data_IF_202864226219
#
_entry.id   IF_202864226219
#
_cell.length_a   1.000
_cell.length_b   1.000
_cell.length_c   1.000
_cell.angle_alpha   90.00
_cell.angle_beta   90.00
_cell.angle_gamma   90.00
#
_symmetry.space_group_name_H-M   'P 1'
#
loop_
_entity.id
_entity.type
_entity.pdbx_description
1 polymer ?
#
# COMPACT_ATOMS: atom_id res chain seq x y z
N UNK A 1 -53.61 38.75 0.85
CA UNK A 1 -51.89 38.09 0.56
C UNK A 1 -51.74 36.82 1.04
N UNK A 2 -51.16 35.91 0.08
CA UNK A 2 -50.73 34.67 0.23
C UNK A 2 -49.14 34.71 0.43
N UNK A 3 -48.66 34.50 1.53
CA UNK A 3 -47.30 34.44 1.64
C UNK A 3 -46.54 32.72 0.90
N UNK A 4 -46.27 32.90 -0.11
CA UNK A 4 -45.89 32.00 -0.81
C UNK A 4 -44.15 31.24 0.09
N UNK A 5 -44.36 30.66 0.49
CA UNK A 5 -43.29 30.04 1.46
C UNK A 5 -42.17 28.71 0.37
N UNK A 6 -41.35 29.43 -0.51
CA UNK A 6 -40.03 29.05 -1.18
C UNK A 6 -39.47 27.89 -0.10
N UNK A 7 -39.97 26.40 -0.09
CA UNK A 7 -38.93 25.77 0.05
C UNK A 7 -37.74 25.05 -0.56
N UNK A 8 -36.76 25.66 -0.61
CA UNK A 8 -35.36 25.54 -1.28
C UNK A 8 -35.02 24.07 -0.84
N UNK A 9 -35.69 22.98 -1.48
CA UNK A 9 -35.00 21.57 -1.50
C UNK A 9 -33.42 21.89 -1.75
N UNK A 10 -32.42 21.80 -0.87
CA UNK A 10 -31.34 21.55 -0.67
C UNK A 10 -31.24 20.20 -0.81
N UNK A 11 -30.80 19.66 -2.37
CA UNK A 11 -30.76 18.67 -2.55
C UNK A 11 -28.76 18.22 -2.67
N UNK A 12 -28.69 17.78 -1.13
CA UNK A 12 -27.38 16.98 -0.81
C UNK A 12 -26.72 16.29 -1.44
N UNK A 13 -26.47 16.13 -3.27
CA UNK A 13 -25.27 15.48 -3.19
C UNK A 13 -24.23 14.96 -3.02
N UNK A 14 -24.63 14.03 -1.67
CA UNK A 14 -23.16 13.16 -0.98
C UNK A 14 -23.03 12.69 -1.93
N UNK A 15 -21.85 13.23 -3.03
CA UNK A 15 -20.70 12.59 -3.47
C UNK A 15 -20.15 11.48 -2.81
N UNK A 16 -20.53 10.09 -2.70
CA UNK A 16 -20.30 9.07 -2.20
C UNK A 16 -18.66 9.24 -2.76
N UNK A 17 -17.67 9.65 -2.48
CA UNK A 17 -16.63 8.78 -2.41
C UNK A 17 -16.49 7.70 -2.35
N UNK A 18 -15.80 7.09 -3.19
CA UNK A 18 -16.11 5.23 -2.55
C UNK A 18 -14.77 5.23 -1.46
N UNK A 19 -15.37 5.03 -0.28
CA UNK A 19 -14.19 5.45 0.91
C UNK A 19 -13.68 3.47 0.47
N UNK A 20 -11.75 3.54 0.18
CA UNK A 20 -11.73 2.30 0.31
C UNK A 20 -12.06 1.60 1.36
N UNK A 21 -12.74 0.40 1.47
CA UNK A 21 -13.15 -0.27 2.51
C UNK A 21 -12.23 -1.31 3.30
N UNK A 22 -11.46 -1.43 2.76
CA UNK A 22 -9.89 -2.16 3.30
C UNK A 22 -10.17 -4.06 2.96
N UNK A 23 -11.13 -4.35 2.05
CA UNK A 23 -11.58 -5.40 2.13
C UNK A 23 -11.07 -6.06 0.63
N UNK A 24 -10.04 -4.83 -0.57
CA UNK A 24 -9.83 -5.09 -1.65
C UNK A 24 -8.98 -6.16 -1.98
N UNK A 25 -7.93 -6.37 -0.79
CA UNK A 25 -6.96 -7.16 -1.00
C UNK A 25 -7.57 -8.69 -0.95
N UNK A 26 -8.90 -9.21 -0.54
CA UNK A 26 -9.10 -10.28 -0.67
C UNK A 26 -10.10 -10.80 -1.51
N UNK A 27 -10.61 -9.26 -2.68
CA UNK A 27 -11.56 -9.67 -3.95
C UNK A 27 -11.03 -9.63 -4.81
N UNK A 28 -10.60 -11.00 -5.52
CA UNK A 28 -9.52 -11.03 -6.68
C UNK A 28 -10.25 -10.98 -7.91
N UNK A 29 -11.39 -10.11 -8.12
CA UNK A 29 -12.15 -8.97 -8.94
C UNK A 29 -11.28 -7.73 -8.72
N UNK A 30 -11.27 -7.12 -7.85
CA UNK A 30 -10.61 -5.84 -7.95
C UNK A 30 -8.68 -6.06 -7.64
N UNK A 31 -8.59 -5.41 -8.80
CA UNK A 31 -7.09 -5.79 -9.13
C UNK A 31 -6.24 -4.00 -9.33
N UNK A 32 -6.89 -3.65 -9.10
CA UNK A 32 -6.57 -1.87 -9.07
C UNK A 32 -7.88 -1.06 -8.19
N UNK A 33 -7.36 -0.46 -7.21
CA UNK A 33 -7.41 0.78 -6.77
C UNK A 33 -6.72 2.20 -6.40
N UNK A 34 -7.26 3.38 -7.08
CA UNK A 34 -6.30 4.42 -7.45
C UNK A 34 -4.88 3.78 -8.10
N UNK A 35 -4.91 3.40 -9.48
CA UNK A 35 -3.67 2.62 -10.09
C UNK A 35 -3.77 3.91 -11.17
N UNK A 36 -2.87 4.62 -11.46
CA UNK A 36 -2.46 5.28 -12.69
C UNK A 36 -2.17 4.41 -13.80
N UNK A 37 -3.21 4.58 -14.70
CA UNK A 37 -2.53 3.74 -15.95
C UNK A 37 -1.06 3.46 -16.43
N UNK A 38 -0.84 2.33 -16.97
CA UNK A 38 0.54 1.75 -17.14
C UNK A 38 1.18 2.53 -18.32
N UNK A 39 2.07 2.63 -18.26
CA UNK A 39 3.30 3.15 -19.24
C UNK A 39 4.81 2.66 -18.99
N UNK A 40 5.52 2.89 -19.76
CA UNK A 40 6.77 2.45 -20.16
C UNK A 40 7.33 2.83 -18.92
N UNK A 41 8.19 2.39 -18.36
CA UNK A 41 9.40 3.04 -17.27
C UNK A 41 9.96 4.05 -18.14
N UNK A 42 10.57 5.65 -17.40
CA UNK A 42 10.84 6.50 -17.66
C UNK A 42 11.77 7.38 -16.19
N UNK A 43 13.10 8.47 -16.85
CA UNK A 43 13.48 8.85 -15.36
C UNK A 43 13.59 10.21 -16.29
N UNK A 44 12.76 11.44 -15.60
CA UNK A 44 12.67 12.48 -15.75
C UNK A 44 14.00 13.61 -15.77
N UNK A 45 15.20 13.57 -16.07
CA UNK A 45 15.74 14.19 -15.71
C UNK A 45 15.70 15.78 -16.00
N UNK A 46 16.63 16.65 -14.92
CA UNK A 46 16.59 18.12 -14.78
C UNK A 46 16.98 18.55 -16.03
N UNK A 47 18.26 18.11 -17.15
CA UNK A 47 18.61 18.48 -18.20
C UNK A 47 19.35 17.46 -18.96
N UNK A 48 19.17 17.97 -20.52
CA UNK A 48 19.44 16.91 -21.56
C UNK A 48 21.28 16.20 -20.78
N UNK A 49 22.29 16.96 -20.51
CA UNK A 49 23.45 16.75 -20.17
C UNK A 49 23.44 15.88 -19.12
N UNK A 50 22.42 16.06 -18.40
CA UNK A 50 22.70 15.22 -17.06
C UNK A 50 22.01 13.67 -17.71
N UNK A 51 20.60 13.74 -18.27
CA UNK A 51 20.47 12.51 -19.28
C UNK A 51 20.81 11.82 -20.23
N UNK A 52 22.38 12.78 -20.74
CA UNK A 52 23.04 11.65 -21.70
C UNK A 52 24.06 11.10 -20.93
N UNK A 53 24.53 11.40 -19.62
CA UNK A 53 25.52 10.61 -18.81
C UNK A 53 24.62 9.08 -18.27
N UNK A 54 23.20 9.06 -18.57
CA UNK A 54 22.40 7.92 -17.75
C UNK A 54 22.51 7.09 -16.43
N UNK A 55 23.45 8.22 -15.65
CA UNK A 55 23.41 7.68 -14.62
C UNK A 55 22.54 8.61 -13.65
N UNK A 56 20.98 8.01 -13.61
CA UNK A 56 19.96 8.54 -12.17
C UNK A 56 20.21 9.24 -11.28
N UNK A 57 21.14 8.20 -10.64
CA UNK A 57 21.85 8.77 -9.08
C UNK A 57 22.22 9.98 -8.58
N UNK A 58 22.67 10.91 -9.85
CA UNK A 58 23.59 12.06 -10.18
C UNK A 58 22.53 12.92 -10.45
N UNK A 59 21.07 12.86 -10.48
CA UNK A 59 20.16 13.70 -11.16
C UNK A 59 19.45 14.83 -10.02
N UNK A 60 19.38 15.84 -9.95
CA UNK A 60 18.85 15.88 -8.59
C UNK A 60 17.60 16.26 -8.52
N UNK A 61 16.59 15.08 -9.87
CA UNK A 61 15.00 14.56 -9.30
C UNK A 61 15.16 13.03 -8.69
N UNK A 62 16.39 12.44 -8.51
CA UNK A 62 16.56 11.42 -7.54
C UNK A 62 16.67 11.20 -5.81
N UNK A 63 15.74 10.70 -5.48
CA UNK A 63 15.92 10.45 -4.35
C UNK A 63 16.01 8.85 -3.41
N UNK A 64 17.01 8.46 -2.87
CA UNK A 64 16.91 7.07 -2.34
C UNK A 64 16.24 7.15 -1.28
N UNK A 65 15.24 5.99 -1.26
CA UNK A 65 14.69 5.60 -0.15
C UNK A 65 15.54 4.70 0.84
N UNK A 66 15.96 3.65 0.31
CA UNK A 66 16.67 2.84 0.60
C UNK A 66 17.06 3.20 1.88
N UNK A 67 17.27 1.92 3.04
CA UNK A 67 17.66 2.99 4.58
C UNK A 67 16.61 2.02 5.64
N UNK A 68 16.70 2.60 6.54
CA UNK A 68 15.67 2.06 8.02
C UNK A 68 14.25 2.80 7.84
N UNK A 69 13.19 2.41 7.82
CA UNK A 69 11.98 2.34 7.99
C UNK A 69 11.04 2.17 9.25
N UNK A 70 10.37 2.92 9.53
CA UNK A 70 9.38 2.25 10.57
C UNK A 70 8.56 1.02 10.10
N UNK A 71 8.43 0.06 10.59
CA UNK A 71 8.32 -1.51 10.24
C UNK A 71 7.18 -1.59 11.63
N UNK A 72 5.72 -2.25 11.00
CA UNK A 72 4.74 -3.29 11.85
C UNK A 72 4.57 -4.33 10.99
N UNK A 73 4.50 -5.36 11.28
CA UNK A 73 4.72 -7.04 11.09
C UNK A 73 3.26 -7.15 11.83
N UNK A 74 2.14 -7.94 10.98
CA UNK A 74 1.08 -8.64 11.56
C UNK A 74 0.85 -10.15 11.05
N UNK A 75 0.16 -10.82 11.99
CA UNK A 75 0.19 -11.98 11.37
C UNK A 75 -1.21 -12.54 10.17
N UNK A 76 -1.96 -11.89 10.51
CA UNK A 76 -3.21 -11.96 9.89
C UNK A 76 -3.64 -10.26 8.96
N UNK A 77 -3.98 -10.51 8.04
CA UNK A 77 -4.57 -9.17 7.00
C UNK A 77 -5.52 -8.38 7.90
N UNK A 78 -6.08 -8.88 8.47
CA UNK A 78 -7.24 -8.03 9.55
C UNK A 78 -6.65 -7.23 10.50
N UNK A 79 -5.52 -7.72 10.94
CA UNK A 79 -5.09 -7.18 12.38
C UNK A 79 -4.09 -5.53 11.66
N UNK A 80 -3.88 -5.73 10.23
CA UNK A 80 -3.13 -4.77 10.14
C UNK A 80 -3.27 -3.10 10.42
N UNK A 81 -2.99 -2.43 10.57
CA UNK A 81 -3.29 -0.47 10.64
C UNK A 81 -4.00 -0.21 9.45
N UNK A 82 -4.65 0.14 9.70
CA UNK A 82 -5.85 1.09 8.26
C UNK A 82 -5.44 2.53 8.08
N UNK A 83 -5.20 2.76 8.66
CA UNK A 83 -4.68 4.40 8.81
C UNK A 83 -3.29 4.99 8.83
N UNK A 84 -2.26 4.11 8.91
CA UNK A 84 -1.21 4.68 9.04
C UNK A 84 -0.52 5.60 8.09
N UNK A 85 -1.56 5.64 7.11
CA UNK A 85 -0.97 7.00 6.20
C UNK A 85 -1.06 8.24 6.92
N UNK A 86 -1.85 8.41 7.50
CA UNK A 86 -2.35 9.73 8.78
C UNK A 86 -0.46 10.65 8.98
N UNK A 87 -0.79 11.49 8.95
CA UNK A 87 0.31 12.08 9.46
C UNK A 87 0.63 12.32 10.67
N UNK A 88 -0.88 12.49 11.52
CA UNK A 88 -0.63 12.29 13.02
C UNK A 88 -0.89 11.07 13.63
N UNK A 89 -0.57 9.50 12.61
CA UNK A 89 -0.51 8.55 13.27
C UNK A 89 0.45 8.56 14.42
N UNK A 90 0.07 8.08 15.57
CA UNK A 90 1.13 7.61 16.64
C UNK A 90 1.73 6.35 16.10
N UNK A 91 3.13 6.38 15.67
CA UNK A 91 3.78 4.95 15.00
C UNK A 91 4.97 4.53 16.20
N UNK A 92 4.98 5.33 17.29
CA UNK A 92 6.22 5.09 18.45
C UNK A 92 6.44 4.02 18.37
N UNK A 93 5.42 2.67 18.42
CA UNK A 93 5.95 1.74 18.96
C UNK A 93 6.27 0.72 17.64
N UNK A 94 6.24 1.42 16.82
CA UNK A 94 7.28 0.55 15.47
C UNK A 94 8.50 0.05 15.16
N UNK A 95 8.84 -1.11 14.77
CA UNK A 95 10.00 -1.18 14.89
C UNK A 95 10.63 -0.45 13.24
N UNK A 96 12.01 -0.67 13.43
CA UNK A 96 13.35 -0.15 12.67
C UNK A 96 13.04 -1.47 11.50
N UNK A 97 12.93 -0.79 10.47
CA UNK A 97 13.35 -2.07 9.86
C UNK A 97 14.22 -2.11 8.03
N UNK A 98 15.48 -2.55 7.13
CA UNK A 98 16.27 -1.90 6.58
C UNK A 98 15.44 -2.53 5.21
N UNK A 99 15.37 -1.19 4.21
CA UNK A 99 14.51 -1.42 3.31
C UNK A 99 15.86 -0.93 1.84
N UNK A 100 15.89 -2.39 1.32
CA UNK A 100 15.30 -3.23 0.99
C UNK A 100 15.92 -4.38 2.12
N UNK A 101 14.91 -5.34 1.74
CA UNK A 101 14.92 -6.56 3.16
C UNK A 101 14.10 -7.36 2.97
N UNK A 102 14.27 -8.77 3.66
CA UNK A 102 12.94 -9.84 3.78
C UNK A 102 12.85 -10.20 4.82
N UNK A 103 11.66 -10.28 5.17
CA UNK A 103 10.84 -10.18 6.63
C UNK A 103 11.80 -11.37 7.68
N UNK A 104 11.88 -12.43 6.79
CA UNK A 104 11.99 -14.08 7.33
C UNK A 104 13.49 -13.70 7.82
N UNK A 105 14.35 -13.04 7.35
CA UNK A 105 15.72 -12.77 7.62
C UNK A 105 15.91 -11.53 8.91
N UNK A 106 14.77 -11.21 9.32
CA UNK A 106 14.64 -10.40 10.43
C UNK A 106 13.73 -10.94 11.53
N UNK A 107 13.59 -12.23 11.12
CA UNK A 107 12.14 -13.15 12.20
C UNK A 107 10.86 -12.40 12.04
N UNK A 108 10.36 -12.08 10.86
CA UNK A 108 9.31 -12.17 11.12
C UNK A 108 8.35 -12.77 9.96
N UNK A 109 7.42 -13.83 10.28
CA UNK A 109 6.57 -14.58 9.02
C UNK A 109 7.58 -16.25 9.30
N UNK A 110 7.38 -16.84 8.72
CA UNK A 110 8.14 -18.37 8.11
C UNK A 110 8.45 -17.88 7.08
N UNK A 111 10.14 -18.74 6.80
CA UNK A 111 10.40 -18.88 5.71
C UNK A 111 9.89 -19.91 5.08
N UNK A 112 9.13 -19.60 3.54
CA UNK A 112 8.67 -20.84 3.33
C UNK A 112 9.08 -20.72 1.68
N UNK A 113 10.15 -22.52 1.69
CA UNK A 113 10.52 -22.93 0.51
C UNK A 113 9.79 -23.30 -0.46
N UNK A 114 9.53 -23.46 -1.02
CA UNK A 114 8.69 -23.91 -2.43
C UNK A 114 9.45 -24.21 -3.18
N UNK A 115 10.23 -25.74 -4.06
CA UNK A 115 10.25 -25.66 -5.37
C UNK A 115 9.58 -26.35 -6.18
N UNK A 116 8.28 -27.36 -5.54
CA UNK A 116 6.92 -27.40 -6.46
C UNK A 116 5.90 -26.74 -5.44
N UNK A 117 5.25 -26.39 -6.58
CA UNK A 117 3.69 -26.04 -5.82
C UNK A 117 3.54 -24.27 -5.57
N UNK A 118 2.53 -23.92 -5.08
CA UNK A 118 2.20 -22.63 -4.27
C UNK A 118 2.82 -22.20 -2.89
N UNK A 119 3.20 -21.58 -2.46
CA UNK A 119 3.41 -21.14 -1.35
C UNK A 119 2.36 -21.78 0.09
N UNK A 120 0.95 -21.76 -0.39
CA UNK A 120 0.56 -21.95 0.85
C UNK A 120 -0.32 -22.97 0.58
N UNK A 121 0.26 -23.95 -0.14
CA UNK A 121 -0.33 -25.56 -0.71
C UNK A 121 -0.38 -26.37 0.79
N UNK A 122 -1.51 -26.78 1.23
CA UNK A 122 -1.75 -27.54 2.10
C UNK A 122 -2.03 -26.88 3.21
N UNK A 123 -1.65 -25.28 3.04
CA UNK A 123 -1.96 -24.75 4.56
C UNK A 123 -3.27 -23.99 4.76
N UNK A 124 -3.80 -24.14 3.91
CA UNK A 124 -5.52 -23.65 3.56
C UNK A 124 -6.08 -24.26 3.17
N UNK A 125 -7.46 -24.37 3.66
CA UNK A 125 -8.77 -25.22 2.68
C UNK A 125 -8.83 -24.20 1.41
N UNK A 126 -9.11 -25.43 0.33
CA UNK A 126 -9.27 -24.63 -0.81
C UNK A 126 -10.53 -24.44 -1.71
N UNK A 127 -10.59 -23.32 -1.08
CA UNK A 127 -11.82 -22.64 -1.39
C UNK A 127 -12.02 -21.20 -2.36
N UNK A 128 -11.91 -21.06 -3.56
CA UNK A 128 -11.60 -20.15 -4.73
C UNK A 128 -12.93 -19.63 -4.67
N UNK A 129 -13.54 -18.76 -4.90
CA UNK A 129 -12.29 -16.92 -5.34
C UNK A 129 -11.75 -16.59 -4.01
N UNK A 130 -12.39 -17.54 -2.47
CA UNK A 130 -12.18 -16.59 -1.37
C UNK A 130 -10.24 -16.53 -1.09
N UNK A 131 -9.97 -15.61 -0.61
CA UNK A 131 -8.50 -15.15 -0.67
C UNK A 131 -8.29 -16.04 1.48
N UNK A 132 -7.76 -16.28 1.64
CA UNK A 132 -7.41 -17.00 3.59
C UNK A 132 -7.14 -14.97 3.98
N UNK A 133 -7.99 -15.02 5.04
CA UNK A 133 -7.69 -14.21 5.86
C UNK A 133 -6.67 -14.46 7.47
N UNK A 134 -6.45 -15.52 7.50
CA UNK A 134 -5.75 -16.04 8.61
C UNK A 134 -4.10 -16.40 7.95
N UNK A 135 -3.23 -16.30 9.11
CA UNK A 135 -1.88 -16.49 8.26
C UNK A 135 -1.25 -15.47 7.18
N UNK A 136 -1.93 -14.59 6.70
CA UNK A 136 -2.10 -13.77 5.73
C UNK A 136 -1.35 -12.41 5.68
N UNK A 137 0.07 -12.73 6.13
CA UNK A 137 1.10 -12.06 6.94
C UNK A 137 0.77 -10.26 5.89
N UNK A 138 0.77 -9.31 6.99
CA UNK A 138 1.29 -8.38 6.39
C UNK A 138 2.33 -6.96 7.41
N UNK A 139 3.73 -6.29 6.18
CA UNK A 139 4.40 -5.43 6.97
C UNK A 139 3.60 -3.99 6.50
N UNK A 140 3.31 -3.04 7.33
CA UNK A 140 3.42 -2.03 7.23
C UNK A 140 4.53 -1.05 7.32
N UNK A 141 4.63 0.22 6.37
CA UNK A 141 6.26 0.78 6.09
C UNK A 141 5.69 2.31 6.08
N UNK A 142 6.28 2.72 7.41
CA UNK A 142 6.69 4.36 6.95
C UNK A 142 8.11 5.03 6.88
N UNK A 143 7.82 5.93 6.18
CA UNK A 143 9.38 7.00 6.34
C UNK A 143 8.68 7.78 5.96
N UNK A 144 9.48 9.09 6.80
CA UNK A 144 9.27 10.52 6.50
C UNK A 144 10.40 10.86 4.97
N UNK A 145 9.84 11.60 4.26
CA UNK A 145 10.61 12.36 3.86
C UNK A 145 10.58 13.57 3.89
N UNK A 146 11.87 14.65 4.29
CA UNK A 146 12.08 15.74 4.07
C UNK A 146 12.39 16.33 3.02
#
# INVERSE_FOLDING_TARGET
>A
MKKHLLTSLLTLVTLTLGAQTFHEWKDPRINAVNRAPMHSNYFAYESADVAKRGIKENSANFMSLNGNWKFFWVKDAESRPTDFWKVDFNDKGWNTFPVPGLWELHGYGNPIYVNIGYAWRNQFENNPPHVPTENNNVGSYRKEII
#
